data_IF_629123871594
#
_entry.id   IF_629123871594
#
_cell.length_a   1.000
_cell.length_b   1.000
_cell.length_c   1.000
_cell.angle_alpha   90.00
_cell.angle_beta   90.00
_cell.angle_gamma   90.00
#
_symmetry.space_group_name_H-M   'P 1'
#
loop_
_entity.id
_entity.type
_entity.pdbx_description
1 polymer ?
#
# COMPACT_ATOMS: atom_id res chain seq x y z
N UNK A 1 19.05 0.90 31.07
CA UNK A 1 19.55 1.56 29.83
C UNK A 1 18.07 3.13 29.36
N UNK A 2 18.92 4.17 29.12
CA UNK A 2 18.05 5.25 28.60
C UNK A 2 17.48 4.64 27.31
N UNK A 3 16.86 4.23 26.25
CA UNK A 3 16.36 3.82 25.08
C UNK A 3 16.63 5.75 24.64
N UNK A 4 17.65 5.78 24.09
CA UNK A 4 17.36 7.32 22.95
C UNK A 4 16.81 6.95 22.05
N UNK A 5 15.22 7.36 21.83
CA UNK A 5 14.58 7.89 20.68
C UNK A 5 15.35 8.30 19.74
N UNK A 6 15.49 7.43 18.71
CA UNK A 6 16.37 7.67 17.91
C UNK A 6 14.99 9.11 16.65
N UNK A 7 15.33 10.30 16.93
CA UNK A 7 14.35 11.38 16.29
C UNK A 7 15.16 10.92 15.25
N UNK A 8 14.36 10.86 14.27
CA UNK A 8 14.42 10.51 12.78
C UNK A 8 14.87 11.77 12.04
N UNK A 9 15.41 11.88 11.27
CA UNK A 9 15.97 13.00 10.23
C UNK A 9 14.98 13.99 9.95
N UNK A 10 14.98 14.94 10.96
CA UNK A 10 13.95 16.00 11.00
C UNK A 10 13.92 16.50 9.17
N UNK A 11 14.09 16.32 8.49
CA UNK A 11 14.09 16.80 7.19
C UNK A 11 13.56 15.68 6.39
N UNK A 12 14.04 14.17 7.00
CA UNK A 12 13.14 13.36 6.21
C UNK A 12 11.83 13.33 7.15
N UNK A 13 11.53 13.31 8.04
CA UNK A 13 10.08 13.35 8.58
C UNK A 13 9.31 14.70 7.42
N UNK A 14 10.04 15.50 7.28
CA UNK A 14 9.33 16.59 6.55
C UNK A 14 8.98 16.50 5.31
N UNK A 15 10.16 15.61 4.49
CA UNK A 15 9.76 14.90 3.42
C UNK A 15 8.59 14.08 3.42
N UNK A 16 8.88 13.28 4.21
CA UNK A 16 7.44 12.62 4.13
C UNK A 16 6.03 12.68 4.44
N UNK A 17 5.86 13.53 5.34
CA UNK A 17 4.40 14.45 5.47
C UNK A 17 4.10 15.29 4.12
N UNK A 18 5.03 16.12 3.42
CA UNK A 18 5.09 16.55 1.82
C UNK A 18 4.61 15.40 0.90
N UNK A 19 5.31 14.11 0.65
CA UNK A 19 4.81 13.45 -0.22
C UNK A 19 3.46 12.77 0.42
N UNK A 20 2.98 12.36 1.84
CA UNK A 20 1.60 11.82 2.21
C UNK A 20 0.40 12.69 1.60
N UNK A 21 0.73 13.62 2.07
CA UNK A 21 -0.22 15.09 1.63
C UNK A 21 -0.22 15.39 0.09
N UNK A 22 0.52 15.29 -0.88
CA UNK A 22 0.74 15.10 -1.91
C UNK A 22 -0.43 14.03 -2.51
N UNK A 23 -0.26 12.29 -1.80
CA UNK A 23 -1.29 11.58 -2.42
C UNK A 23 -2.70 12.12 -2.09
N UNK A 24 -3.44 12.97 -1.24
CA UNK A 24 -4.62 13.29 -1.65
C UNK A 24 -5.44 12.13 -0.39
N UNK A 25 -4.97 11.60 0.21
CA UNK A 25 -5.67 9.75 0.85
C UNK A 25 -7.27 11.04 1.62
N UNK A 26 -8.54 10.23 1.06
CA UNK A 26 -9.25 10.66 2.00
C UNK A 26 -9.22 10.68 3.60
N UNK A 27 -8.73 10.20 4.11
CA UNK A 27 -8.27 10.38 5.41
C UNK A 27 -6.61 10.46 5.58
N UNK A 28 -6.33 11.67 6.51
CA UNK A 28 -5.26 12.13 6.97
C UNK A 28 -3.98 11.42 7.17
N UNK A 29 -3.17 10.82 6.39
CA UNK A 29 -2.38 10.07 7.49
C UNK A 29 -1.10 10.51 8.49
N UNK A 30 -1.46 10.50 9.50
CA UNK A 30 -0.53 11.09 10.92
C UNK A 30 0.57 10.76 10.91
N UNK A 31 1.59 11.18 10.30
CA UNK A 31 3.08 11.33 9.66
C UNK A 31 3.87 10.71 11.67
N UNK A 32 3.02 11.53 12.42
CA UNK A 32 3.66 11.36 13.80
C UNK A 32 3.56 10.49 14.61
N UNK A 33 2.59 9.73 14.90
CA UNK A 33 1.89 8.94 14.94
C UNK A 33 2.24 7.32 15.01
N UNK A 34 2.55 7.25 13.44
CA UNK A 34 3.28 6.64 12.77
C UNK A 34 4.27 6.40 13.13
N UNK A 35 5.29 6.84 13.18
CA UNK A 35 6.60 6.99 13.53
C UNK A 35 6.78 6.86 15.18
N UNK A 36 6.01 7.68 15.88
CA UNK A 36 6.00 6.68 17.57
C UNK A 36 4.90 6.09 18.16
N UNK A 37 4.15 4.55 17.12
CA UNK A 37 3.23 3.97 17.57
C UNK A 37 3.83 3.04 18.26
N UNK A 38 3.15 3.00 19.71
CA UNK A 38 3.71 2.62 20.95
C UNK A 38 3.72 1.22 20.73
N UNK A 39 3.32 0.72 19.55
CA UNK A 39 3.50 -1.24 19.61
C UNK A 39 4.72 -1.63 19.14
N UNK A 40 5.35 -0.96 18.71
CA UNK A 40 6.99 -1.48 18.09
C UNK A 40 7.61 -2.54 19.17
N UNK A 41 7.54 -1.71 20.45
CA UNK A 41 8.19 -2.20 21.69
C UNK A 41 7.34 -2.81 22.44
N UNK A 42 5.63 -2.96 21.69
CA UNK A 42 5.01 -4.51 22.31
C UNK A 42 5.22 -5.43 21.19
N UNK A 43 6.00 -5.95 20.38
CA UNK A 43 6.57 -6.82 19.52
C UNK A 43 7.21 -7.87 20.64
N UNK A 44 7.14 -7.79 22.23
CA UNK A 44 7.41 -8.49 22.55
C UNK A 44 6.37 -9.37 23.10
N UNK A 45 5.19 -8.86 22.98
CA UNK A 45 3.56 -9.67 22.93
C UNK A 45 3.62 -10.99 22.14
N UNK A 46 3.23 -12.19 23.00
CA UNK A 46 2.94 -13.15 22.52
C UNK A 46 1.75 -12.97 21.34
N UNK A 47 2.02 -13.76 19.94
CA UNK A 47 0.65 -13.42 19.06
C UNK A 47 -1.01 -13.90 19.80
N UNK A 48 -1.85 -12.72 19.31
CA UNK A 48 -3.31 -13.17 19.86
C UNK A 48 -3.26 -14.70 19.69
N UNK A 49 -4.38 -14.86 20.38
CA UNK A 49 -4.69 -16.50 20.45
C UNK A 49 -5.41 -16.42 19.33
N UNK A 50 -6.19 -17.38 18.58
CA UNK A 50 -7.34 -17.58 18.03
C UNK A 50 -8.71 -17.15 18.48
N UNK A 51 -8.98 -17.05 20.02
CA UNK A 51 -9.69 -16.87 20.41
C UNK A 51 -9.71 -14.91 20.18
N UNK A 52 -9.04 -14.70 20.70
CA UNK A 52 -8.26 -12.91 20.65
C UNK A 52 -8.74 -12.72 19.29
N UNK A 53 -8.38 -13.18 18.39
CA UNK A 53 -8.62 -12.55 16.49
C UNK A 53 -10.28 -13.20 16.39
N UNK A 54 -11.05 -13.74 16.60
CA UNK A 54 -12.18 -14.25 16.18
C UNK A 54 -12.92 -13.42 17.39
N UNK A 55 -12.51 -12.76 18.43
CA UNK A 55 -12.90 -11.11 18.98
C UNK A 55 -13.02 -10.16 18.38
N UNK A 56 -12.30 -10.59 18.22
CA UNK A 56 -11.75 -8.74 17.32
C UNK A 56 -12.45 -8.65 15.77
N UNK A 57 -12.37 -9.78 15.05
CA UNK A 57 -13.35 -9.54 14.23
C UNK A 57 -15.00 -9.59 14.71
N UNK A 58 -15.31 -10.30 15.58
CA UNK A 58 -16.58 -9.59 16.13
C UNK A 58 -16.77 -8.36 16.47
N UNK A 59 -16.13 -7.82 16.99
CA UNK A 59 -16.61 -6.64 17.40
C UNK A 59 -16.07 -5.16 16.69
N UNK A 60 -15.47 -5.52 15.94
CA UNK A 60 -16.17 -4.45 14.21
C UNK A 60 -17.45 -4.17 14.24
N UNK A 61 -17.49 -3.24 15.47
CA UNK A 61 -19.18 -2.66 14.88
C UNK A 61 -18.93 -1.99 13.19
N UNK A 62 -20.18 -2.91 12.47
CA UNK A 62 -20.29 -1.99 11.03
C UNK A 62 -20.65 -0.74 10.81
N UNK A 63 -20.10 0.23 11.67
CA UNK A 63 -19.64 1.58 11.23
C UNK A 63 -18.74 2.42 10.22
N UNK A 64 -18.37 1.22 9.32
CA UNK A 64 -17.27 1.82 8.58
C UNK A 64 -18.15 1.94 7.80
N UNK A 65 -18.41 3.07 7.14
CA UNK A 65 -19.01 4.15 6.09
C UNK A 65 -18.03 3.93 4.99
N UNK A 66 -17.18 2.32 4.97
CA UNK A 66 -16.37 2.10 4.34
C UNK A 66 -17.07 1.12 2.94
N UNK A 67 -18.61 1.11 3.07
CA UNK A 67 -18.94 0.61 1.51
C UNK A 67 -19.40 1.61 0.83
N UNK A 68 -18.13 2.36 0.42
CA UNK A 68 -17.94 3.01 -1.03
C UNK A 68 -17.35 2.30 -1.94
N UNK A 69 -18.10 1.25 -2.75
CA UNK A 69 -18.64 0.92 -3.76
C UNK A 69 -17.31 0.58 -4.42
N UNK A 70 -16.85 -0.81 -4.25
CA UNK A 70 -15.79 -1.43 -5.26
C UNK A 70 -16.85 -2.04 -6.59
N UNK A 71 -18.00 -1.43 -6.58
CA UNK A 71 -18.43 -1.54 -8.04
C UNK A 71 -17.90 -1.12 -9.18
N UNK A 72 -16.94 -1.00 -9.42
CA UNK A 72 -16.18 -0.04 -10.44
C UNK A 72 -16.29 -1.16 -11.69
N UNK A 73 -17.25 -1.01 -12.78
CA UNK A 73 -17.22 -2.06 -13.83
C UNK A 73 -16.38 -1.85 -14.40
N UNK A 74 -15.65 -2.99 -14.38
CA UNK A 74 -14.53 -2.97 -15.12
C UNK A 74 -15.15 -2.84 -16.86
N UNK A 75 -14.44 -1.77 -17.84
CA UNK A 75 -14.43 -1.40 -19.07
C UNK A 75 -14.38 -3.19 -19.84
N UNK A 76 -15.40 -3.28 -20.49
CA UNK A 76 -15.63 -4.47 -21.14
C UNK A 76 -14.55 -4.28 -22.75
N UNK A 77 -13.53 -5.31 -21.98
CA UNK A 77 -12.68 -5.48 -23.00
C UNK A 77 -12.76 -6.10 -23.84
N UNK A 78 -12.76 -6.16 -25.19
CA UNK A 78 -13.28 -7.57 -26.51
C UNK A 78 -12.23 -8.24 -26.71
N UNK A 79 -12.49 -9.10 -26.59
CA UNK A 79 -11.20 -10.67 -27.06
C UNK A 79 -10.08 -10.10 -28.08
N UNK A 80 -10.65 -9.54 -29.14
CA UNK A 80 -9.51 -8.70 -30.17
C UNK A 80 -8.67 -7.70 -29.74
N UNK A 81 -9.36 -6.39 -28.84
CA UNK A 81 -8.80 -5.61 -28.11
C UNK A 81 -7.55 -6.33 -27.40
N UNK A 82 -8.02 -7.71 -26.37
CA UNK A 82 -7.19 -8.23 -25.49
C UNK A 82 -6.02 -8.73 -26.54
N UNK A 83 -6.25 -9.86 -27.77
CA UNK A 83 -5.60 -10.15 -28.42
C UNK A 83 -4.52 -8.85 -28.77
N UNK A 84 -5.00 -8.17 -29.35
CA UNK A 84 -3.72 -6.54 -29.86
C UNK A 84 -3.07 -6.15 -28.85
N UNK A 85 -3.78 -5.93 -27.65
CA UNK A 85 -2.53 -5.60 -26.22
C UNK A 85 -1.73 -6.71 -25.66
N UNK A 86 -1.41 -7.90 -25.77
CA UNK A 86 -0.92 -9.15 -25.61
C UNK A 86 0.39 -9.14 -26.41
N UNK A 87 -0.05 -8.72 -27.94
CA UNK A 87 1.15 -8.87 -28.92
C UNK A 87 1.55 -7.79 -28.87
N UNK A 88 1.00 -6.03 -28.49
CA UNK A 88 1.88 -4.98 -28.12
C UNK A 88 3.06 -5.21 -27.09
N UNK A 89 2.53 -5.74 -25.62
CA UNK A 89 2.94 -6.25 -24.96
C UNK A 89 4.22 -7.06 -25.14
N UNK A 90 4.06 -8.00 -26.01
CA UNK A 90 4.94 -9.22 -26.08
C UNK A 90 5.97 -8.41 -27.02
N UNK A 91 5.50 -7.66 -28.42
CA UNK A 91 6.41 -6.76 -28.74
C UNK A 91 7.43 -5.70 -27.90
N UNK A 92 7.16 -4.85 -27.48
CA UNK A 92 7.30 -4.20 -26.59
C UNK A 92 8.79 -4.76 -25.57
N UNK A 93 7.87 -5.96 -24.76
CA UNK A 93 9.14 -6.79 -23.88
C UNK A 93 10.39 -7.34 -24.94
N UNK A 94 10.37 -7.97 -25.90
CA UNK A 94 11.02 -8.27 -26.50
C UNK A 94 12.28 -6.90 -27.21
N UNK A 95 11.63 -5.90 -27.42
CA UNK A 95 12.57 -4.98 -27.55
C UNK A 95 13.47 -4.50 -25.92
N UNK A 96 12.74 -4.62 -25.44
CA UNK A 96 13.21 -4.00 -23.96
C UNK A 96 14.10 -5.25 -22.90
N UNK A 97 14.79 -6.33 -24.06
CA UNK A 97 14.69 -8.18 -23.14
C UNK A 97 16.34 -7.75 -22.57
N UNK A 98 17.05 -6.41 -22.88
CA UNK A 98 18.14 -6.17 -22.47
C UNK A 98 18.12 -5.55 -20.56
N UNK A 99 16.81 -4.79 -21.02
CA UNK A 99 16.47 -3.92 -19.68
C UNK A 99 14.88 -4.22 -18.45
N UNK A 100 15.21 -5.42 -19.04
CA UNK A 100 13.51 -6.14 -18.41
C UNK A 100 13.61 -5.96 -16.85
N UNK A 101 14.80 -6.27 -16.11
CA UNK A 101 14.23 -5.60 -14.81
C UNK A 101 13.91 -4.32 -14.30
N UNK A 102 14.22 -3.30 -15.47
CA UNK A 102 13.83 -1.85 -15.16
C UNK A 102 12.47 -1.54 -15.67
N UNK A 103 11.71 -2.59 -16.83
CA UNK A 103 10.18 -2.74 -17.07
C UNK A 103 9.40 -3.53 -16.05
N UNK A 104 10.12 -4.47 -15.86
CA UNK A 104 9.30 -5.14 -14.76
C UNK A 104 9.50 -4.45 -13.48
N UNK A 105 9.96 -3.19 -13.15
CA UNK A 105 10.17 -2.52 -11.86
C UNK A 105 9.32 -1.37 -12.14
N UNK A 106 8.98 -0.92 -13.45
CA UNK A 106 8.12 0.24 -13.86
C UNK A 106 6.88 -0.19 -13.66
N UNK A 107 6.54 -1.46 -14.37
CA UNK A 107 5.13 -1.63 -14.63
C UNK A 107 4.81 -2.19 -12.52
N UNK A 108 5.58 -2.74 -11.69
CA UNK A 108 4.95 -2.81 -10.53
C UNK A 108 4.93 -1.55 -9.86
N UNK A 109 5.29 -0.39 -10.28
CA UNK A 109 4.85 1.07 -10.02
C UNK A 109 3.81 1.71 -10.07
N UNK A 110 3.31 0.81 -10.99
CA UNK A 110 1.90 0.97 -11.92
C UNK A 110 0.72 0.79 -11.20
N UNK A 111 1.29 -0.03 -10.50
CA UNK A 111 0.14 -0.92 -9.85
C UNK A 111 -0.28 -0.41 -8.31
N UNK A 112 -0.30 0.73 -8.10
CA UNK A 112 -0.46 1.30 -6.84
C UNK A 112 -1.50 1.82 -6.85
#
# INVERSE_FOLDING_TARGET
>A
MPLEKKVGDVEGIHKLKEVISDLHYRNVMDVERILNYSSENESLMEPPTDEEIIQGVMDVTIDDEQDRDDSSVLPHVSPKEAFLAVDTLKNYLIQHEKNILDLVYTLLKVKR
#
